data_IF_507635662279
#
_entry.id   IF_507635662279
#
_cell.length_a   1.000
_cell.length_b   1.000
_cell.length_c   1.000
_cell.angle_alpha   90.00
_cell.angle_beta   90.00
_cell.angle_gamma   90.00
#
_symmetry.space_group_name_H-M   'P 1'
#
loop_
_entity.id
_entity.type
_entity.pdbx_description
1 polymer ?
#
# COMPACT_ATOMS: atom_id res chain seq x y z
N UNK A 1 -6.91 0.10 -28.27
CA UNK A 1 -7.55 0.33 -26.76
C UNK A 1 -8.19 1.64 -26.21
N UNK A 2 -8.93 2.30 -25.90
CA UNK A 2 -9.38 3.36 -25.02
C UNK A 2 -9.14 2.88 -23.38
N UNK A 3 -8.55 3.98 -22.91
CA UNK A 3 -9.06 3.78 -21.24
C UNK A 3 -10.37 4.32 -20.94
N UNK A 4 -10.86 3.35 -19.64
CA UNK A 4 -11.99 4.18 -19.64
C UNK A 4 -11.36 4.98 -18.29
N UNK A 5 -12.54 5.90 -17.47
CA UNK A 5 -12.66 6.15 -16.37
C UNK A 5 -12.00 5.75 -15.25
N UNK A 6 -12.38 4.46 -14.90
CA UNK A 6 -11.23 3.27 -13.75
C UNK A 6 -9.84 3.57 -14.23
N UNK A 7 -9.51 3.11 -15.59
CA UNK A 7 -8.14 3.09 -15.87
C UNK A 7 -7.15 4.31 -15.87
N UNK A 8 -8.11 5.48 -16.27
CA UNK A 8 -7.72 6.90 -16.16
C UNK A 8 -7.17 7.23 -14.45
N UNK A 9 -8.18 6.96 -13.54
CA UNK A 9 -8.17 6.85 -12.06
C UNK A 9 -6.86 6.11 -11.95
N UNK A 10 -6.53 4.68 -12.50
CA UNK A 10 -5.95 3.89 -11.64
C UNK A 10 -4.19 4.40 -12.17
N UNK A 11 -4.13 4.60 -13.55
CA UNK A 11 -3.22 5.24 -13.73
C UNK A 11 -2.76 6.74 -12.97
N UNK A 12 -3.07 7.40 -13.16
CA UNK A 12 -3.29 8.26 -11.78
C UNK A 12 -2.84 8.42 -10.94
N UNK A 13 -3.39 7.59 -9.70
CA UNK A 13 -3.43 7.05 -8.21
C UNK A 13 -1.98 6.14 -8.49
N UNK A 14 -1.41 5.56 -9.64
CA UNK A 14 -0.15 4.78 -9.57
C UNK A 14 0.72 6.06 -8.86
N UNK A 15 1.08 6.90 -9.86
CA UNK A 15 2.24 8.27 -9.50
C UNK A 15 1.74 9.08 -8.56
N UNK A 16 0.58 9.02 -8.09
CA UNK A 16 0.31 9.87 -6.62
C UNK A 16 0.70 8.48 -5.28
N UNK A 17 0.84 7.34 -5.38
CA UNK A 17 1.23 6.61 -4.82
C UNK A 17 2.26 6.67 -4.26
N UNK A 18 3.73 6.98 -5.49
CA UNK A 18 5.43 7.88 -5.38
C UNK A 18 4.73 9.05 -4.40
N UNK A 19 4.77 9.70 -4.47
CA UNK A 19 4.50 11.18 -3.85
C UNK A 19 3.87 10.92 -2.31
N UNK A 20 3.27 10.16 -1.91
CA UNK A 20 2.80 9.83 -0.04
C UNK A 20 3.60 8.98 0.21
N UNK A 21 4.55 8.43 -0.31
CA UNK A 21 5.59 7.49 0.26
C UNK A 21 6.82 7.63 -0.06
N UNK A 22 7.90 7.70 1.03
CA UNK A 22 8.81 7.83 0.85
C UNK A 22 10.12 6.94 0.55
N UNK A 23 9.68 5.78 0.44
CA UNK A 23 10.54 4.34 0.77
C UNK A 23 9.84 4.00 -0.52
N UNK A 24 9.40 4.07 -1.65
CA UNK A 24 9.59 3.29 -2.98
C UNK A 24 9.55 4.77 -4.02
N UNK A 25 10.24 3.80 -5.01
CA UNK A 25 9.73 4.56 -6.68
C UNK A 25 9.13 3.61 -7.16
N UNK A 26 8.27 4.55 -8.12
CA UNK A 26 6.94 3.93 -8.88
C UNK A 26 7.53 4.43 -10.64
N UNK A 27 7.46 3.15 -11.06
CA UNK A 27 8.40 3.38 -13.06
C UNK A 27 6.77 3.07 -13.59
N UNK A 28 7.05 2.90 -15.06
CA UNK A 28 5.84 2.24 -15.52
C UNK A 28 5.03 1.50 -15.14
N UNK A 29 3.70 1.92 -15.74
CA UNK A 29 2.47 1.32 -15.64
C UNK A 29 1.71 0.91 -16.69
N UNK A 30 1.31 -0.27 -17.18
CA UNK A 30 0.25 -0.56 -18.08
C UNK A 30 -1.03 -0.95 -17.81
N UNK A 31 -2.00 -0.26 -18.06
CA UNK A 31 -3.47 -0.35 -17.59
C UNK A 31 -4.23 -1.02 -18.67
N UNK A 32 -4.60 -2.58 -18.62
CA UNK A 32 -5.12 -3.07 -19.47
C UNK A 32 -6.70 -3.18 -18.80
N UNK A 33 -7.34 -3.80 -19.38
CA UNK A 33 -9.48 -3.95 -19.44
C UNK A 33 -9.42 -4.79 -18.30
N UNK A 34 -8.74 -5.56 -17.74
CA UNK A 34 -8.56 -7.03 -16.79
C UNK A 34 -7.95 -6.97 -15.71
N UNK A 35 -6.76 -5.91 -16.22
CA UNK A 35 -5.63 -6.08 -14.92
C UNK A 35 -4.52 -4.86 -15.37
N UNK A 36 -3.41 -4.95 -14.33
CA UNK A 36 -2.63 -3.71 -14.48
C UNK A 36 -0.81 -4.36 -14.09
N UNK A 37 -0.27 -4.15 -14.75
CA UNK A 37 1.15 -4.31 -14.53
C UNK A 37 1.67 -2.80 -14.17
N UNK A 38 2.54 -2.63 -13.56
CA UNK A 38 3.32 -1.69 -12.56
C UNK A 38 5.24 -2.19 -11.85
N UNK A 39 5.70 -1.56 -12.02
CA UNK A 39 6.87 -1.54 -11.52
C UNK A 39 7.49 -1.22 -10.05
N UNK A 40 7.35 -1.55 -9.07
CA UNK A 40 7.64 -0.98 -7.69
C UNK A 40 9.37 -0.87 -7.40
N UNK A 41 10.02 0.24 -6.69
CA UNK A 41 11.26 0.18 -6.44
C UNK A 41 10.98 -0.08 -4.99
N UNK A 42 11.80 -0.74 -4.15
CA UNK A 42 11.77 -0.24 -2.54
C UNK A 42 12.75 0.29 -2.16
N UNK A 43 12.78 1.34 -2.10
CA UNK A 43 13.93 1.82 -1.69
C UNK A 43 14.53 1.69 -0.44
N UNK A 44 15.32 1.29 0.11
CA UNK A 44 16.24 1.30 1.66
C UNK A 44 16.02 2.38 2.27
N UNK A 45 15.40 3.43 2.92
CA UNK A 45 16.19 4.29 3.49
C UNK A 45 16.58 4.03 4.41
N UNK A 46 16.52 2.73 5.46
CA UNK A 46 16.94 2.72 6.93
C UNK A 46 18.12 1.01 6.80
N UNK A 47 19.29 0.82 7.13
CA UNK A 47 19.71 0.03 7.14
C UNK A 47 18.93 -0.76 8.25
N UNK A 48 18.53 -2.26 8.16
CA UNK A 48 17.80 -2.83 8.91
C UNK A 48 16.17 -3.14 8.66
N UNK A 49 16.02 -3.69 7.63
CA UNK A 49 15.18 -4.54 7.74
C UNK A 49 14.61 -5.90 8.39
N UNK A 50 14.18 -5.59 9.55
CA UNK A 50 13.37 -6.25 10.29
C UNK A 50 12.57 -7.05 9.55
N UNK A 51 12.37 -8.56 9.35
CA UNK A 51 11.65 -9.38 8.71
C UNK A 51 10.20 -8.77 9.68
N UNK A 52 9.34 -8.42 9.46
CA UNK A 52 8.05 -7.82 10.00
C UNK A 52 7.36 -9.39 10.33
N UNK A 53 8.22 -10.62 10.74
CA UNK A 53 7.68 -11.82 11.11
C UNK A 53 7.55 -11.91 12.45
N UNK A 54 8.98 -10.84 13.07
CA UNK A 54 9.20 -10.78 14.49
C UNK A 54 8.11 -9.98 15.14
N UNK A 55 6.86 -9.74 15.37
CA UNK A 55 6.20 -8.99 16.14
C UNK A 55 6.96 -8.59 17.54
N UNK A 56 7.66 -7.23 17.81
CA UNK A 56 8.42 -6.50 18.50
C UNK A 56 8.18 -7.62 19.61
N UNK A 57 9.12 -7.90 20.41
CA UNK A 57 9.38 -8.72 21.44
C UNK A 57 8.54 -8.04 22.64
N UNK A 58 7.14 -9.24 22.79
CA UNK A 58 6.42 -9.13 23.61
C UNK A 58 7.01 -8.76 24.89
N UNK A 59 6.83 -7.90 25.90
CA UNK A 59 7.50 -8.29 26.99
C UNK A 59 8.90 -7.85 26.91
N UNK A 60 9.93 -6.16 26.92
CA UNK A 60 10.60 -5.91 27.61
C UNK A 60 9.62 -5.15 28.83
N UNK A 61 10.24 -5.82 29.79
CA UNK A 61 9.98 -5.33 31.07
C UNK A 61 10.84 -4.28 31.53
N UNK A 62 10.35 -3.05 31.62
CA UNK A 62 11.70 -2.19 31.64
C UNK A 62 11.53 -2.12 33.72
N UNK A 63 12.84 -1.27 33.83
CA UNK A 63 12.89 -1.71 35.39
C UNK A 63 11.95 -0.86 36.32
N UNK A 64 11.21 -0.30 35.86
CA UNK A 64 9.73 0.73 36.59
C UNK A 64 8.28 -0.05 36.13
N UNK A 65 8.10 -0.94 36.50
CA UNK A 65 6.85 -1.85 36.88
C UNK A 65 5.35 -1.13 35.96
N UNK A 66 6.02 -0.74 34.37
CA UNK A 66 4.50 -0.03 33.44
C UNK A 66 4.80 -1.23 32.83
N UNK A 67 3.05 -1.39 32.43
CA UNK A 67 2.45 -2.34 31.76
C UNK A 67 2.78 -1.61 30.56
N UNK A 68 3.64 -2.26 29.44
CA UNK A 68 3.63 -1.86 28.34
C UNK A 68 2.02 -2.54 27.74
N UNK A 69 1.30 -1.64 27.34
CA UNK A 69 0.02 -2.31 26.33
C UNK A 69 0.51 -1.93 24.69
N UNK A 70 0.73 -3.51 24.22
CA UNK A 70 1.17 -2.92 22.70
C UNK A 70 0.13 -1.97 22.01
N UNK A 71 0.53 -1.07 21.42
CA UNK A 71 -0.74 -0.19 20.52
C UNK A 71 -0.57 -0.74 19.21
N UNK A 72 -1.87 -1.23 18.70
CA UNK A 72 -2.46 -1.97 17.69
C UNK A 72 -2.27 -1.39 16.37
N UNK A 73 -1.08 -0.78 15.89
CA UNK A 73 -0.80 0.04 14.74
C UNK A 73 -0.53 -1.17 13.42
N UNK A 74 -1.00 -0.70 12.83
CA UNK A 74 -0.74 -1.53 11.17
C UNK A 74 0.42 -1.19 10.85
N UNK A 75 1.11 -1.73 10.13
CA UNK A 75 2.39 -2.15 9.56
C UNK A 75 2.26 -1.01 8.42
N UNK A 76 3.42 0.06 8.86
CA UNK A 76 3.58 1.15 7.85
C UNK A 76 5.15 0.36 6.68
N UNK A 77 5.13 0.45 5.58
CA UNK A 77 5.93 0.37 4.59
C UNK A 77 6.24 -0.62 4.35
N UNK A 78 5.05 -1.26 4.19
CA UNK A 78 5.41 -2.94 3.44
C UNK A 78 4.74 -3.44 2.10
N UNK A 79 5.10 -4.05 1.30
CA UNK A 79 4.03 -4.08 -0.28
C UNK A 79 2.93 -4.12 -0.05
N UNK A 80 2.50 -4.87 0.74
CA UNK A 80 1.07 -5.27 1.21
C UNK A 80 0.25 -3.92 1.65
N UNK A 81 0.75 -3.08 2.70
CA UNK A 81 0.19 -1.90 3.10
C UNK A 81 0.37 -0.68 1.87
N UNK A 82 1.17 -1.05 0.38
CA UNK A 82 1.12 0.10 -0.88
C UNK A 82 0.11 -0.67 -1.81
N UNK A 83 -0.17 -1.89 -1.77
CA UNK A 83 -0.92 -1.90 -2.97
C UNK A 83 -2.73 -2.04 -2.02
N UNK A 84 -2.73 -2.05 -0.97
CA UNK A 84 -4.19 -1.85 -0.16
C UNK A 84 -4.29 0.00 -0.31
N UNK A 85 -3.13 0.50 0.14
CA UNK A 85 -3.31 1.76 -0.43
C UNK A 85 -3.90 2.42 -2.01
N UNK A 86 -3.17 1.65 -2.81
CA UNK A 86 -3.36 1.71 -4.09
C UNK A 86 -4.44 1.79 -4.79
N UNK A 87 -4.85 0.33 -4.36
CA UNK A 87 -6.21 -0.40 -4.71
C UNK A 87 -7.35 0.34 -3.98
N UNK A 88 -7.26 0.60 -2.75
CA UNK A 88 -8.06 1.86 -1.85
C UNK A 88 -8.18 2.91 -2.53
N UNK A 89 -7.52 3.38 -3.14
CA UNK A 89 -7.38 5.39 -3.44
C UNK A 89 -8.15 5.48 -5.14
N UNK A 90 -7.57 3.99 -5.95
CA UNK A 90 -8.56 3.53 -7.42
C UNK A 90 -10.16 3.48 -6.89
N UNK A 91 -10.33 2.77 -6.13
CA UNK A 91 -12.05 2.04 -6.03
C UNK A 91 -12.57 3.08 -5.52
N UNK A 92 -12.26 4.14 -4.21
CA UNK A 92 -12.57 5.70 -3.63
C UNK A 92 -13.64 6.20 -4.59
N UNK A 93 -13.50 6.77 -5.39
CA UNK A 93 -14.24 7.76 -6.22
C UNK A 93 -15.62 6.89 -6.86
N UNK A 94 -15.34 5.66 -6.65
CA UNK A 94 -16.52 4.91 -7.53
C UNK A 94 -17.38 3.66 -6.63
N UNK A 95 -16.98 4.15 -5.17
CA UNK A 95 -18.07 3.46 -3.89
C UNK A 95 -19.14 4.24 -4.04
N UNK A 96 -20.44 3.05 -3.97
CA UNK A 96 -22.15 3.29 -4.13
C UNK A 96 -22.42 3.72 -5.80
N UNK A 97 -21.85 3.54 -6.88
CA UNK A 97 -21.65 3.19 -8.20
C UNK A 97 -22.75 2.12 -8.83
N UNK A 98 -23.51 2.48 -9.12
CA UNK A 98 -24.04 1.32 -9.70
C UNK A 98 -23.27 0.18 -11.00
N UNK A 99 -22.24 1.19 -11.20
CA UNK A 99 -20.68 0.74 -12.58
C UNK A 99 -19.59 1.10 -12.31
N UNK A 100 -19.64 0.21 -10.77
CA UNK A 100 -18.13 0.12 -9.87
C UNK A 100 -17.09 -0.10 -10.58
N UNK A 101 -15.63 0.65 -10.43
CA UNK A 101 -14.38 0.10 -10.67
C UNK A 101 -14.02 -0.67 -9.63
N UNK A 102 -13.57 -1.55 -9.41
CA UNK A 102 -13.46 -2.86 -8.21
C UNK A 102 -12.06 -3.95 -8.61
N UNK A 103 -11.48 -3.94 -7.66
CA UNK A 103 -10.54 -5.08 -7.82
C UNK A 103 -10.77 -6.71 -7.56
N UNK A 104 -10.46 -7.81 -8.33
CA UNK A 104 -11.17 -8.94 -8.04
C UNK A 104 -9.64 -9.56 -7.09
N UNK A 105 -9.90 -10.01 -5.84
CA UNK A 105 -9.54 -10.71 -4.85
C UNK A 105 -8.25 -11.70 -5.62
N UNK A 106 -7.23 -11.50 -4.71
CA UNK A 106 -6.04 -12.07 -5.52
C UNK A 106 -5.78 -12.98 -4.24
#
# INVERSE_FOLDING_TARGET
MHINECGMVAHNEWFKTETIRDNVNLDAIVVMPNHIHGFIEIIGKKPIVGANRDSHLRNKIKPNNSLYTPKFESPSNNIGTIIRGYKSSVTKPFFGQSEGCGWHPS
#
